data_IF_326888683601
#
_entry.id   IF_326888683601
#
_cell.length_a   1.000
_cell.length_b   1.000
_cell.length_c   1.000
_cell.angle_alpha   90.00
_cell.angle_beta   90.00
_cell.angle_gamma   90.00
#
_symmetry.space_group_name_H-M   'P 1'
#
loop_
_entity.id
_entity.type
_entity.pdbx_description
1 polymer ?
#
# COMPACT_ATOMS: atom_id res chain seq x y z
N UNK A 1 -4.24 -12.55 15.85
CA UNK A 1 -2.95 -11.78 15.99
C UNK A 1 -2.21 -12.24 14.98
N UNK A 2 -1.85 -13.10 14.10
CA UNK A 2 -0.72 -13.87 13.38
C UNK A 2 -1.48 -13.29 11.64
N UNK A 3 -2.03 -13.26 11.87
CA UNK A 3 -2.57 -12.90 10.18
C UNK A 3 -2.00 -11.16 9.91
N UNK A 4 -2.42 -10.22 10.86
CA UNK A 4 -1.98 -8.60 10.40
C UNK A 4 -0.46 -8.96 10.66
N UNK A 5 0.39 -9.30 10.88
CA UNK A 5 1.77 -9.96 10.74
C UNK A 5 1.73 -10.22 9.05
N UNK A 6 1.40 -11.48 8.93
CA UNK A 6 1.72 -11.97 7.20
C UNK A 6 1.10 -11.26 6.35
N UNK A 7 -0.01 -10.04 6.85
CA UNK A 7 -0.14 -9.14 5.98
C UNK A 7 0.93 -7.68 5.65
N UNK A 8 1.34 -7.48 7.01
CA UNK A 8 2.53 -6.84 6.61
C UNK A 8 3.52 -6.90 6.17
N UNK A 9 4.34 -8.06 6.48
CA UNK A 9 5.42 -8.80 5.97
C UNK A 9 4.73 -9.55 4.70
N UNK A 10 3.72 -9.37 3.94
CA UNK A 10 3.86 -10.05 2.82
C UNK A 10 3.62 -8.63 1.72
N UNK A 11 3.14 -7.00 2.48
CA UNK A 11 3.15 -5.76 1.66
C UNK A 11 4.57 -5.34 1.51
N UNK A 12 5.05 -6.26 2.48
CA UNK A 12 6.46 -5.14 2.57
C UNK A 12 7.81 -6.05 1.90
N UNK A 13 7.26 -7.22 1.02
CA UNK A 13 7.70 -8.04 0.59
C UNK A 13 8.36 -9.17 0.98
N UNK A 14 8.50 -9.66 2.03
CA UNK A 14 8.73 -10.60 3.16
C UNK A 14 8.54 -12.02 2.94
N UNK A 15 7.09 -12.20 2.54
CA UNK A 15 6.68 -13.19 2.26
C UNK A 15 5.64 -12.86 0.87
N UNK A 16 5.58 -14.17 0.08
CA UNK A 16 4.81 -13.76 -1.16
C UNK A 16 3.38 -14.07 -0.97
N UNK A 17 2.90 -12.85 -0.89
CA UNK A 17 0.99 -12.74 -0.81
C UNK A 17 0.85 -13.41 -2.25
N UNK A 18 -0.24 -14.76 -2.15
CA UNK A 18 -1.02 -15.56 -3.46
C UNK A 18 -2.36 -15.26 -3.14
N UNK A 19 -2.92 -15.06 -4.39
CA UNK A 19 -3.68 -14.59 -5.28
C UNK A 19 -4.74 -13.45 -4.61
N UNK A 20 -6.03 -13.98 -4.24
CA UNK A 20 -7.01 -13.14 -3.57
C UNK A 20 -6.14 -12.67 -2.44
N UNK A 21 -5.60 -12.89 -1.59
CA UNK A 21 -4.71 -11.90 -0.36
C UNK A 21 -3.88 -10.94 -0.86
N UNK A 22 -3.47 -11.21 -2.71
CA UNK A 22 -2.81 -10.19 -3.03
C UNK A 22 -3.47 -8.66 -3.66
N UNK A 23 -4.44 -9.52 -4.10
CA UNK A 23 -5.73 -7.76 -4.68
C UNK A 23 -5.69 -7.29 -3.41
N UNK A 24 -6.51 -8.31 -2.10
CA UNK A 24 -6.49 -7.46 -1.07
C UNK A 24 -5.82 -6.60 -0.39
N UNK A 25 -4.72 -6.95 -0.21
CA UNK A 25 -3.40 -6.35 0.01
C UNK A 25 -2.97 -5.26 -0.87
N UNK A 26 -3.45 -4.85 -1.81
CA UNK A 26 -3.23 -3.69 -2.72
C UNK A 26 -4.30 -2.90 -2.26
N UNK A 27 -5.49 -3.62 -2.00
CA UNK A 27 -6.32 -2.83 -2.28
C UNK A 27 -6.68 -1.86 -0.63
N UNK A 28 -6.10 -2.70 0.46
CA UNK A 28 -5.82 -2.27 1.67
C UNK A 28 -4.42 -1.26 1.80
N UNK A 29 -3.38 -1.67 1.39
CA UNK A 29 -2.39 -1.02 1.04
C UNK A 29 -2.76 0.29 0.76
N UNK A 30 -3.80 0.89 -0.64
CA UNK A 30 -4.09 2.19 -0.77
C UNK A 30 -4.65 2.47 -0.35
N UNK A 31 -5.82 2.66 0.66
CA UNK A 31 -6.20 3.07 1.66
C UNK A 31 -5.27 2.99 3.24
N UNK A 32 -4.58 2.42 3.58
CA UNK A 32 -3.17 2.62 4.45
C UNK A 32 -3.03 4.20 3.73
N UNK A 33 -2.15 4.02 2.74
CA UNK A 33 -1.61 5.09 1.65
C UNK A 33 -2.21 6.43 2.12
N UNK A 34 -3.80 6.24 2.23
CA UNK A 34 -4.57 7.48 2.19
C UNK A 34 -4.51 7.66 3.60
N UNK A 35 -4.12 7.50 4.80
CA UNK A 35 -3.56 7.47 6.19
C UNK A 35 -2.87 8.65 6.17
N UNK A 36 -1.92 8.61 5.10
CA UNK A 36 -0.32 9.04 5.02
C UNK A 36 -1.15 10.63 4.18
N UNK A 37 -1.45 10.75 3.26
CA UNK A 37 -1.96 12.00 2.41
C UNK A 37 -3.00 12.89 3.17
N UNK A 38 -4.44 11.88 3.79
CA UNK A 38 -4.85 13.08 4.24
C UNK A 38 -4.68 14.08 5.05
N UNK A 39 -3.75 13.74 6.18
CA UNK A 39 -2.78 14.77 7.06
C UNK A 39 -2.47 16.14 6.66
N UNK A 40 -1.25 15.58 5.18
CA UNK A 40 -0.96 16.94 4.64
C UNK A 40 -1.91 17.23 3.70
N UNK A 41 -3.11 16.88 3.38
CA UNK A 41 -4.65 17.63 2.69
C UNK A 41 -5.03 18.98 3.80
N UNK A 42 -5.09 18.21 5.04
CA UNK A 42 -6.13 19.17 5.53
C UNK A 42 -4.63 20.34 7.20
N UNK A 43 -3.87 19.68 7.01
CA UNK A 43 -2.61 20.31 8.00
C UNK A 43 -1.83 21.65 7.04
N UNK A 44 -2.52 22.40 7.64
CA UNK A 44 -2.02 24.01 6.93
C UNK A 44 -0.29 24.15 7.21
N UNK A 45 0.04 23.90 8.55
CA UNK A 45 1.60 24.40 8.69
C UNK A 45 2.64 22.99 9.13
N UNK A 46 2.23 21.99 8.67
CA UNK A 46 2.99 20.82 9.06
C UNK A 46 4.78 20.93 8.97
N UNK A 47 5.16 20.71 9.72
CA UNK A 47 7.04 20.68 9.94
C UNK A 47 7.80 20.31 8.87
N UNK A 48 8.56 21.03 7.96
CA UNK A 48 9.08 20.17 6.76
C UNK A 48 9.60 18.70 6.78
N UNK A 49 9.82 18.26 8.16
CA UNK A 49 10.08 16.76 8.06
C UNK A 49 9.05 15.90 7.92
N UNK A 50 7.96 16.44 9.15
CA UNK A 50 6.40 15.75 9.02
C UNK A 50 6.30 15.86 7.59
N UNK A 51 6.04 16.78 6.93
CA UNK A 51 5.54 16.83 5.45
C UNK A 51 6.31 15.89 4.65
N UNK A 52 7.80 15.61 4.40
CA UNK A 52 8.79 14.90 3.49
C UNK A 52 8.42 13.75 4.14
N UNK A 53 8.27 13.58 5.52
CA UNK A 53 7.73 11.89 5.75
C UNK A 53 7.01 11.25 5.39
N UNK A 54 5.97 11.99 5.69
CA UNK A 54 4.52 11.93 5.34
C UNK A 54 4.34 11.42 3.82
N UNK A 55 4.31 12.17 3.27
CA UNK A 55 4.80 11.92 1.51
C UNK A 55 5.50 10.88 1.04
N UNK A 56 6.89 10.81 1.64
CA UNK A 56 7.51 9.50 1.14
C UNK A 56 6.83 8.29 1.44
N UNK A 57 6.03 8.19 2.77
CA UNK A 57 5.34 6.91 3.18
C UNK A 57 4.32 6.69 2.40
N UNK A 58 3.60 7.73 2.30
CA UNK A 58 2.06 7.71 0.83
C UNK A 58 2.76 7.32 -0.17
N UNK A 59 3.81 8.17 -0.97
CA UNK A 59 4.30 7.65 -2.02
C UNK A 59 4.77 6.12 -2.25
N UNK A 60 5.95 5.82 -0.70
CA UNK A 60 5.99 4.29 -1.57
C UNK A 60 4.77 2.94 -0.88
N UNK A 61 3.97 3.61 -0.08
CA UNK A 61 2.51 2.30 0.19
C UNK A 61 1.82 2.44 -1.10
N UNK A 62 1.10 3.38 -1.32
CA UNK A 62 0.62 3.75 -3.12
C UNK A 62 1.11 2.93 -3.71
N UNK A 63 2.59 3.46 -4.60
CA UNK A 63 3.26 2.60 -5.62
C UNK A 63 3.24 1.06 -5.32
N UNK A 64 3.59 0.66 -4.21
CA UNK A 64 3.12 -0.76 -4.09
C UNK A 64 2.19 -1.18 -3.91
N UNK A 65 1.44 -0.75 -3.80
CA UNK A 65 -0.43 -1.22 -3.40
C UNK A 65 -0.77 -1.05 -5.27
N UNK A 66 0.10 -0.10 -5.90
CA UNK A 66 -0.84 -0.32 -7.11
C UNK A 66 -0.12 -0.76 -8.48
N UNK A 67 1.37 -1.04 -7.61
CA UNK A 67 1.86 -2.40 -8.30
C UNK A 67 1.50 -3.94 -8.19
N UNK A 68 0.71 -4.11 -6.90
CA UNK A 68 -0.17 -5.27 -6.05
C UNK A 68 -0.97 -5.67 -6.81
N UNK A 69 -2.01 -4.34 -7.67
CA UNK A 69 -3.42 -4.25 -8.10
C UNK A 69 -2.63 -4.24 -9.44
N UNK A 70 -1.94 -4.04 -10.13
CA UNK A 70 -1.48 -4.09 -11.71
C UNK A 70 -1.16 -5.41 -11.71
N UNK A 71 0.08 -6.22 -11.35
CA UNK A 71 0.12 -7.85 -11.64
C UNK A 71 -1.21 -8.31 -11.72
N UNK A 72 -1.56 -8.31 -10.45
CA UNK A 72 -2.78 -8.92 -10.42
C UNK A 72 -4.27 -9.05 -11.79
N UNK A 73 -3.71 -7.48 -11.81
CA UNK A 73 -4.86 -7.49 -13.51
C UNK A 73 -4.27 -8.08 -14.19
N UNK A 74 -3.02 -8.23 -14.57
CA UNK A 74 -1.90 -9.18 -15.62
C UNK A 74 -2.35 -10.27 -15.62
N UNK A 75 -2.26 -10.89 -14.57
CA UNK A 75 -2.58 -12.17 -14.27
C UNK A 75 -4.37 -12.90 -14.76
N UNK A 76 -4.82 -11.78 -14.07
CA UNK A 76 -6.43 -12.45 -14.97
C UNK A 76 -6.83 -12.30 -16.14
N UNK A 77 -6.08 -11.08 -16.68
CA UNK A 77 -6.30 -11.40 -18.03
C UNK A 77 -5.59 -12.55 -18.76
N UNK A 78 -4.51 -12.78 -18.45
CA UNK A 78 -3.83 -14.40 -19.09
C UNK A 78 -4.49 -15.47 -18.73
N UNK A 79 -5.54 -15.79 -17.71
CA UNK A 79 -6.18 -16.63 -18.28
C UNK A 79 -7.45 -16.86 -19.17
N UNK A 80 -7.16 -17.82 -20.07
CA UNK A 80 -8.38 -18.26 -21.26
C UNK A 80 -9.18 -17.92 -20.95
#
# INVERSE_FOLDING_TARGET
MNRFLYLVSGFFGFIKLTGKDRKSAGEWGFLISMLFIVPLLFWEHPGVIVSVVLQLLWAAVGTRSAFLASETWKKNKQKP
#
